data_IF_280128564918
#
_entry.id   IF_280128564918
#
_cell.length_a   1.000
_cell.length_b   1.000
_cell.length_c   1.000
_cell.angle_alpha   90.00
_cell.angle_beta   90.00
_cell.angle_gamma   90.00
#
_symmetry.space_group_name_H-M   'P 1'
#
loop_
_entity.id
_entity.type
_entity.pdbx_description
1 polymer ?
#
# COMPACT_ATOMS: atom_id res chain seq x y z
N UNK A 1 3.06 13.29 18.99
CA UNK A 1 2.94 11.78 18.66
C UNK A 1 3.28 10.39 18.17
N UNK A 2 2.19 9.65 18.85
CA UNK A 2 2.82 8.23 19.11
C UNK A 2 3.17 7.46 18.04
N UNK A 3 4.51 6.81 17.96
CA UNK A 3 5.03 6.07 17.27
C UNK A 3 4.28 5.04 16.51
N UNK A 4 3.18 4.36 17.95
CA UNK A 4 2.05 3.30 17.51
C UNK A 4 0.99 4.33 16.06
N UNK A 5 1.35 5.53 15.69
CA UNK A 5 0.13 5.68 14.53
C UNK A 5 1.40 6.35 13.48
N UNK A 6 0.66 6.28 12.54
CA UNK A 6 1.29 7.25 11.13
C UNK A 6 0.93 8.79 11.27
N UNK A 7 1.14 9.60 11.54
CA UNK A 7 1.01 11.02 11.01
C UNK A 7 0.90 11.22 9.82
N UNK A 8 0.09 12.50 9.79
CA UNK A 8 0.22 13.30 8.43
C UNK A 8 1.18 13.52 8.33
N UNK A 9 1.97 14.20 8.53
CA UNK A 9 2.93 14.47 7.86
C UNK A 9 4.10 13.44 7.20
N UNK A 10 4.00 12.42 8.28
CA UNK A 10 4.70 10.69 7.48
C UNK A 10 4.40 10.21 6.51
N UNK A 11 2.70 10.53 6.68
CA UNK A 11 2.41 9.96 5.35
C UNK A 11 2.83 10.87 4.05
N UNK A 12 2.46 12.00 4.16
CA UNK A 12 3.35 12.95 3.15
C UNK A 12 4.14 12.74 2.85
N UNK A 13 5.32 12.08 3.75
CA UNK A 13 6.71 11.63 3.33
C UNK A 13 6.77 10.45 2.60
N UNK A 14 6.08 9.36 2.92
CA UNK A 14 5.80 8.46 2.20
C UNK A 14 5.16 8.42 0.60
N UNK A 15 4.39 9.49 0.39
CA UNK A 15 3.71 9.61 -0.76
C UNK A 15 4.93 10.42 -1.22
N UNK A 16 5.47 11.28 -1.21
CA UNK A 16 6.69 12.58 -1.81
C UNK A 16 8.02 11.48 -2.32
N UNK A 17 7.91 10.50 -1.25
CA UNK A 17 9.33 9.70 -1.49
C UNK A 17 8.80 8.69 -2.74
N UNK A 18 8.00 8.13 -2.50
CA UNK A 18 7.33 7.05 -3.62
C UNK A 18 7.61 7.61 -4.91
N UNK A 19 6.77 8.64 -5.18
CA UNK A 19 6.41 9.52 -6.15
C UNK A 19 8.24 10.24 -7.09
N UNK A 20 9.25 10.09 -6.05
CA UNK A 20 10.10 10.71 -6.42
C UNK A 20 11.01 9.22 -7.00
N UNK A 21 10.53 8.02 -6.29
CA UNK A 21 11.52 6.51 -6.74
C UNK A 21 11.00 6.59 -7.97
N UNK A 22 9.63 7.04 -8.03
CA UNK A 22 9.09 6.28 -9.19
C UNK A 22 9.40 7.39 -10.60
N UNK A 23 10.01 8.42 -10.52
CA UNK A 23 10.76 9.09 -11.24
C UNK A 23 12.06 9.12 -11.52
N UNK A 24 12.64 8.49 -10.40
CA UNK A 24 13.83 8.11 -10.52
C UNK A 24 14.06 7.06 -11.74
N UNK A 25 13.19 6.07 -11.46
CA UNK A 25 13.34 4.47 -11.76
C UNK A 25 12.51 4.38 -13.11
N UNK A 26 11.80 5.74 -13.73
CA UNK A 26 11.54 5.83 -14.72
C UNK A 26 9.95 5.18 -15.23
N UNK A 27 9.56 5.36 -14.00
CA UNK A 27 7.68 4.68 -14.14
C UNK A 27 6.92 5.23 -14.49
N UNK A 28 6.17 4.33 -14.64
CA UNK A 28 4.74 5.19 -15.06
C UNK A 28 4.30 6.41 -14.03
N UNK A 29 3.39 7.44 -14.16
CA UNK A 29 2.23 8.09 -13.22
C UNK A 29 2.14 7.30 -12.34
N UNK A 30 2.09 7.65 -11.20
CA UNK A 30 1.88 6.59 -9.90
C UNK A 30 0.79 6.90 -9.15
N UNK A 31 -0.52 6.02 -8.52
CA UNK A 31 -1.00 6.52 -6.93
C UNK A 31 -0.37 6.14 -6.26
N UNK A 32 -0.49 7.26 -4.74
CA UNK A 32 -0.20 6.46 -3.69
C UNK A 32 -0.72 6.47 -2.50
N UNK A 33 -1.70 5.85 -1.80
CA UNK A 33 -2.40 5.87 -0.41
C UNK A 33 -1.42 5.14 0.88
N UNK A 34 -1.99 6.46 1.89
CA UNK A 34 -1.21 5.64 2.97
C UNK A 34 -2.69 5.41 3.94
N UNK A 35 -2.65 4.47 4.33
CA UNK A 35 -3.90 4.23 5.46
C UNK A 35 -3.46 3.83 7.24
N UNK A 36 -4.61 3.94 8.06
CA UNK A 36 -4.29 3.63 9.46
C UNK A 36 -4.35 2.16 9.46
N UNK A 37 -4.20 1.62 10.89
CA UNK A 37 -4.48 0.18 11.32
C UNK A 37 -6.09 -0.47 10.58
N UNK A 38 -6.98 0.58 10.74
CA UNK A 38 -8.28 0.15 10.43
C UNK A 38 -8.38 0.52 9.36
N UNK A 39 -7.34 0.84 8.30
CA UNK A 39 -7.89 0.70 6.68
C UNK A 39 -8.25 1.93 6.23
N UNK A 40 -8.35 2.81 7.59
CA UNK A 40 -8.86 4.26 6.49
C UNK A 40 -7.63 5.23 6.32
N UNK A 41 -7.89 5.66 4.90
CA UNK A 41 -7.38 6.79 4.29
C UNK A 41 -7.39 7.71 5.43
N UNK A 42 -5.70 8.34 5.77
CA UNK A 42 -4.78 8.89 6.21
C UNK A 42 -4.81 10.02 4.93
N UNK A 43 -4.26 9.75 3.82
CA UNK A 43 -3.52 10.36 2.87
C UNK A 43 -3.92 9.54 1.26
N UNK A 44 -3.68 10.36 0.44
CA UNK A 44 -3.85 9.86 -0.94
C UNK A 44 -3.73 11.02 -2.17
N UNK A 45 -2.51 10.96 -2.64
CA UNK A 45 -2.16 11.39 -4.46
C UNK A 45 -1.86 10.76 -5.55
N UNK A 46 -2.69 11.50 -6.41
CA UNK A 46 -2.20 10.23 -7.47
C UNK A 46 -1.52 11.96 -8.23
N UNK A 47 0.03 11.21 -9.35
CA UNK A 47 0.12 11.77 -10.48
C UNK A 47 -0.61 12.42 -11.51
N UNK A 48 -0.49 13.01 -12.05
CA UNK A 48 -1.18 13.86 -13.22
C UNK A 48 -0.87 12.21 -14.54
N UNK A 49 -2.39 12.02 -15.28
CA UNK A 49 -1.77 10.66 -15.87
C UNK A 49 -2.62 9.24 -15.63
N UNK A 50 -2.53 9.65 -14.34
CA UNK A 50 -3.05 8.25 -13.64
C UNK A 50 -4.66 8.13 -13.87
N UNK A 51 -5.29 6.92 -14.72
CA UNK A 51 -6.74 6.88 -14.13
C UNK A 51 -7.14 6.81 -13.02
N UNK A 52 -8.79 6.90 -12.89
CA UNK A 52 -9.24 7.49 -11.27
C UNK A 52 -9.68 6.14 -10.53
N UNK A 53 -9.79 4.79 -10.98
CA UNK A 53 -10.19 3.45 -10.60
C UNK A 53 -8.76 3.09 -9.56
N UNK A 54 -7.64 4.07 -9.96
CA UNK A 54 -6.04 4.07 -9.11
C UNK A 54 -6.36 4.11 -7.33
N UNK A 55 -7.43 4.85 -7.29
CA UNK A 55 -6.99 5.49 -5.28
C UNK A 55 -7.88 3.71 -5.19
N UNK A 56 -8.54 3.04 -5.64
CA UNK A 56 -9.57 1.81 -5.03
C UNK A 56 -8.86 1.18 -5.38
N UNK A 57 -7.84 1.00 -6.27
CA UNK A 57 -6.74 -0.27 -6.60
C UNK A 57 -5.52 -0.33 -5.50
N UNK A 58 -5.14 1.09 -5.07
CA UNK A 58 -4.20 1.47 -4.38
C UNK A 58 -4.83 0.91 -2.92
N UNK A 59 -5.91 1.37 -2.38
CA UNK A 59 -6.49 1.14 -1.17
C UNK A 59 -6.72 -0.09 -0.90
N UNK A 60 -6.86 -0.83 -1.96
CA UNK A 60 -7.49 -2.23 -1.92
C UNK A 60 -5.93 -2.77 -1.77
N UNK A 61 -5.13 -2.55 -2.53
CA UNK A 61 -3.92 -3.05 -1.63
C UNK A 61 -3.34 -3.04 -0.50
N UNK A 62 -3.68 -1.84 0.00
CA UNK A 62 -3.21 -1.34 1.25
C UNK A 62 -3.96 -2.34 2.33
N UNK A 63 -5.59 -1.48 2.17
CA UNK A 63 -6.40 -2.19 3.06
C UNK A 63 -6.63 -3.83 2.80
N UNK A 64 -6.70 -4.47 1.86
CA UNK A 64 -6.60 -6.06 2.07
C UNK A 64 -5.07 -6.39 2.88
N UNK A 65 -3.90 -6.76 2.44
CA UNK A 65 -3.36 -6.14 3.75
C UNK A 65 -3.44 -6.53 4.67
N UNK A 66 -3.77 -5.27 5.73
CA UNK A 66 -3.79 -5.18 6.37
C UNK A 66 -5.08 -6.49 6.93
N UNK A 67 -6.22 -6.68 6.12
CA UNK A 67 -7.15 -7.45 6.46
C UNK A 67 -6.46 -8.66 6.62
N UNK A 68 -5.82 -9.21 5.90
CA UNK A 68 -5.49 -10.45 5.86
C UNK A 68 -3.68 -10.51 6.69
N UNK A 69 -3.25 -9.42 7.04
CA UNK A 69 -2.28 -9.29 8.30
C UNK A 69 -1.03 -10.12 7.19
N UNK A 70 -0.76 -9.95 6.13
CA UNK A 70 0.32 -9.98 5.12
C UNK A 70 -0.02 -9.09 4.09
N UNK A 71 1.47 -8.56 3.36
CA UNK A 71 2.01 -8.06 2.52
C UNK A 71 1.33 -8.11 0.81
N UNK A 72 0.47 -7.50 0.10
CA UNK A 72 -0.20 -7.76 -1.29
C UNK A 72 0.54 -9.01 -2.31
N UNK A 73 2.09 -8.95 -2.23
CA UNK A 73 2.54 -9.71 -2.63
C UNK A 73 2.30 -11.21 -2.20
N UNK A 74 2.14 -11.66 -1.28
CA UNK A 74 1.86 -12.77 -0.69
C UNK A 74 0.25 -12.84 -0.53
N UNK A 75 -0.82 -12.19 -0.72
CA UNK A 75 -2.00 -12.25 -1.22
C UNK A 75 -1.60 -12.63 -2.90
N UNK A 76 -1.40 -12.43 -3.79
CA UNK A 76 -0.77 -12.17 -4.54
C UNK A 76 -0.53 -14.07 -4.95
N UNK A 77 0.80 -14.49 -4.07
CA UNK A 77 0.98 -16.09 -4.01
C UNK A 77 -0.02 -17.06 -3.43
N UNK A 78 -1.21 -16.55 -2.52
CA UNK A 78 -2.07 -16.94 -1.91
C UNK A 78 -3.12 -17.33 -3.21
N UNK A 79 -3.31 -16.11 -3.78
CA UNK A 79 -4.54 -16.24 -5.40
C UNK A 79 -3.83 -17.20 -6.39
N UNK A 80 -2.51 -17.64 -6.35
CA UNK A 80 -2.28 -18.52 -7.33
C UNK A 80 -2.02 -19.89 -6.32
N UNK A 81 -1.97 -19.97 -4.97
CA UNK A 81 -2.07 -21.22 -4.56
C UNK A 81 -4.06 -22.18 -4.59
N UNK A 82 -4.66 -21.00 -4.21
CA UNK A 82 -6.10 -20.93 -3.92
C UNK A 82 -6.99 -19.97 -4.16
N UNK A 83 -7.19 -19.92 -5.54
CA UNK A 83 -7.94 -18.72 -6.22
C UNK A 83 -9.26 -19.24 -5.99
N UNK A 84 -10.11 -20.02 -5.57
CA UNK A 84 -11.24 -19.61 -5.30
C UNK A 84 -11.32 -19.25 -3.90
N UNK A 85 -10.47 -19.59 -3.09
CA UNK A 85 -10.52 -18.69 -1.72
C UNK A 85 -10.41 -17.52 -2.02
N UNK A 86 -9.07 -17.20 -2.00
CA UNK A 86 -8.73 -15.56 -2.51
C UNK A 86 -10.14 -14.58 -3.36
N UNK A 87 -10.59 -15.03 -3.82
CA UNK A 87 -11.41 -14.77 -4.99
C UNK A 87 -13.20 -14.25 -3.86
N UNK A 88 -13.20 -14.87 -3.00
CA UNK A 88 -14.64 -14.85 -1.78
C UNK A 88 -14.44 -14.23 -0.98
N UNK A 89 -12.96 -13.88 -0.91
CA UNK A 89 -12.80 -12.72 0.12
C UNK A 89 -12.66 -11.45 -0.02
N UNK A 90 -12.78 -11.11 -0.93
CA UNK A 90 -13.56 -9.81 -2.24
C UNK A 90 -14.74 -9.35 -1.61
N UNK A 91 -15.87 -10.01 -1.09
CA UNK A 91 -16.85 -10.25 -0.52
C UNK A 91 -17.01 -9.32 0.94
N UNK A 92 -16.30 -9.60 1.81
CA UNK A 92 -15.65 -9.99 2.80
C UNK A 92 -15.11 -8.39 3.50
N UNK A 93 -14.03 -7.95 1.88
CA UNK A 93 -13.15 -6.85 2.81
C UNK A 93 -13.97 -5.02 2.35
N UNK A 94 -14.26 -4.52 3.49
CA UNK A 94 -14.39 -3.49 2.80
C UNK A 94 -14.19 -2.46 2.43
N UNK A 95 -12.97 -2.79 2.15
CA UNK A 95 -12.09 -1.22 1.43
C UNK A 95 -11.35 -1.97 0.12
N UNK A 96 -11.74 -3.34 0.21
CA UNK A 96 -11.16 -4.12 -0.91
C UNK A 96 -9.65 -4.92 -0.74
N UNK A 97 -9.48 -6.14 -1.92
CA UNK A 97 -8.68 -7.08 -1.62
C UNK A 97 -7.80 -7.34 -2.62
N UNK A 98 -6.73 -6.37 -3.07
CA UNK A 98 -6.27 -6.48 -4.37
C UNK A 98 -4.70 -7.52 -4.75
N UNK A 99 -4.96 -8.81 -5.31
CA UNK A 99 -3.74 -9.80 -4.83
C UNK A 99 -2.82 -9.78 -5.52
N UNK A 100 -2.31 -8.61 -5.69
CA UNK A 100 -0.60 -8.45 -5.91
C UNK A 100 0.19 -7.30 -5.60
N UNK A 101 1.38 -7.41 -5.81
CA UNK A 101 2.41 -6.59 -4.99
C UNK A 101 2.32 -4.84 -4.90
N UNK A 102 2.39 -4.23 -4.06
CA UNK A 102 2.54 -2.63 -3.70
C UNK A 102 1.70 -2.37 -2.44
N UNK A 103 0.94 -3.10 -1.86
CA UNK A 103 0.57 -2.75 -0.34
C UNK A 103 1.20 -3.44 0.38
N UNK A 104 2.12 -2.70 1.23
CA UNK A 104 2.79 -2.93 2.32
C UNK A 104 2.31 -2.37 3.32
N UNK A 105 2.64 -3.23 4.61
CA UNK A 105 2.08 -3.24 5.89
C UNK A 105 2.99 -2.76 6.75
N UNK A 106 2.90 -1.22 7.73
CA UNK A 106 3.67 -0.55 8.38
C UNK A 106 3.80 -0.72 9.95
N UNK A 107 4.61 -1.08 10.26
CA UNK A 107 4.79 -1.86 11.50
C UNK A 107 5.22 -0.45 12.62
N UNK A 108 4.71 -0.78 13.81
CA UNK A 108 5.39 -0.18 15.15
C UNK A 108 6.02 -1.13 15.37
N UNK A 109 6.64 -0.02 16.96
CA UNK A 109 7.69 -0.15 17.70
C UNK A 109 7.68 -2.13 17.93
N UNK A 110 6.22 -2.27 18.56
CA UNK A 110 5.67 -3.31 18.62
C UNK A 110 5.79 -4.92 18.04
N UNK A 111 6.07 -4.26 16.51
CA UNK A 111 5.89 -5.37 15.70
C UNK A 111 4.17 -5.69 15.39
N UNK A 112 3.50 -4.77 15.82
CA UNK A 112 1.99 -4.70 15.21
C UNK A 112 1.75 -3.63 14.34
N UNK A 113 0.96 -3.98 13.50
CA UNK A 113 0.18 -3.04 12.24
C UNK A 113 0.23 -2.00 12.70
N UNK A 114 0.61 -0.69 12.37
CA UNK A 114 0.27 0.73 12.39
C UNK A 114 -0.46 1.39 11.08
N UNK A 115 -0.67 0.72 10.31
CA UNK A 115 -1.07 1.15 9.05
C UNK A 115 -0.44 0.43 7.72
N UNK A 116 -0.64 0.78 6.82
CA UNK A 116 -0.19 0.40 5.16
C UNK A 116 -0.70 1.30 4.28
N UNK A 117 0.66 0.97 3.39
CA UNK A 117 0.92 2.09 2.22
C UNK A 117 0.12 1.33 1.04
N UNK A 118 -0.20 2.30 -0.01
CA UNK A 118 -0.33 1.00 -1.18
C UNK A 118 -0.04 1.66 -2.76
N UNK A 119 0.94 1.36 -3.44
CA UNK A 119 1.16 1.89 -4.64
C UNK A 119 0.61 1.55 -5.80
N UNK A 120 0.05 1.74 -7.09
CA UNK A 120 -0.64 1.30 -8.24
C UNK A 120 -0.12 2.40 -9.45
N UNK A 121 0.27 1.89 -10.63
CA UNK A 121 0.21 2.84 -11.21
C UNK A 121 1.30 2.25 -12.45
N UNK A 122 2.39 1.66 -12.52
CA UNK A 122 3.29 0.80 -13.37
C UNK A 122 3.20 -1.02 -12.91
N UNK A 123 4.58 -1.80 -12.85
CA UNK A 123 4.23 -3.17 -12.65
C UNK A 123 4.14 -3.27 -10.81
N UNK A 124 3.37 -4.13 -10.51
CA UNK A 124 3.47 -4.51 -9.73
C UNK A 124 4.75 -4.58 -8.61
N UNK A 125 5.47 -4.94 -8.93
CA UNK A 125 7.15 -4.86 -8.67
C UNK A 125 7.76 -3.64 -8.20
N UNK A 126 7.02 -2.78 -9.16
CA UNK A 126 8.04 -1.26 -9.01
C UNK A 126 6.61 -0.35 -8.36
N UNK A 127 5.45 -1.23 -8.26
CA UNK A 127 4.59 -0.80 -7.26
C UNK A 127 5.24 -0.32 -6.20
N UNK A 128 5.66 -1.56 -5.65
CA UNK A 128 5.98 -2.05 -4.01
C UNK A 128 7.52 -1.77 -4.15
N UNK A 129 8.13 -1.74 -5.06
CA UNK A 129 9.88 -0.70 -5.26
C UNK A 129 9.65 0.58 -4.36
N UNK A 130 8.59 1.15 -5.11
CA UNK A 130 8.27 2.77 -4.81
C UNK A 130 7.67 2.63 -3.27
N UNK A 131 6.50 1.69 -3.26
CA UNK A 131 6.07 1.91 -1.80
C UNK A 131 7.04 1.82 -0.44
N UNK A 132 8.10 0.75 -0.57
CA UNK A 132 9.63 0.59 0.33
C UNK A 132 10.22 2.02 0.48
N UNK A 133 10.55 2.16 -1.03
CA UNK A 133 10.83 3.82 -1.05
C UNK A 133 10.31 5.06 -0.11
N UNK A 134 9.79 4.63 0.02
CA UNK A 134 8.60 5.84 0.98
C UNK A 134 8.41 5.82 2.10
N UNK A 135 7.92 4.28 2.41
CA UNK A 135 7.88 4.15 4.22
C UNK A 135 9.90 4.06 4.53
N UNK A 136 10.84 3.77 3.77
CA UNK A 136 11.75 4.00 4.41
C UNK A 136 12.55 5.69 4.61
N UNK A 137 11.77 6.47 3.53
CA UNK A 137 12.12 7.66 3.87
C UNK A 137 11.51 8.20 5.14
N UNK A 138 10.30 7.99 5.24
CA UNK A 138 9.57 8.27 6.58
C UNK A 138 10.37 8.15 7.76
N UNK A 139 11.32 7.06 7.78
CA UNK A 139 11.50 6.37 9.21
C UNK A 139 11.01 4.88 9.77
N UNK A 140 9.71 4.59 8.75
CA UNK A 140 9.10 3.57 9.23
C UNK A 140 9.40 2.14 8.72
N UNK A 141 8.91 1.69 9.64
CA UNK A 141 9.18 -0.22 9.44
C UNK A 141 8.29 -0.76 8.44
N UNK A 142 8.72 -1.07 7.63
CA UNK A 142 7.97 -2.25 6.57
C UNK A 142 7.65 -3.46 7.23
N UNK A 143 6.80 -4.34 6.61
CA UNK A 143 6.69 -5.76 7.34
C UNK A 143 7.32 -6.71 6.10
#
# INVERSE_FOLDING_TARGET
MSEFRISLDKANTVIAATFAKGKEAGMKPLSCVVVDAGGHVIAFQRQDGTSFLRLDIARGKAAGALALGVNSRRIGEMAAERPSFIASLGHLAANGLIPVAGGVIVKGPDGIAIGAVGVTGDTSDNDEIAALAGIAAAGLTPL
#
